data_IF_690016555244
#
_entry.id   IF_690016555244
#
_cell.length_a   1.000
_cell.length_b   1.000
_cell.length_c   1.000
_cell.angle_alpha   90.00
_cell.angle_beta   90.00
_cell.angle_gamma   90.00
#
_symmetry.space_group_name_H-M   'P 1'
#
loop_
_entity.id
_entity.type
_entity.pdbx_description
1 polymer ?
#
# COMPACT_ATOMS: atom_id res chain seq x y z
N UNK A 1 -6.96 -7.86 -2.84
CA UNK A 1 -5.63 -8.03 -1.89
C UNK A 1 -4.35 -9.15 -2.39
N UNK A 2 -4.83 -10.30 -2.60
CA UNK A 2 -4.10 -11.14 -3.38
C UNK A 2 -3.30 -10.81 -4.56
N UNK A 3 -3.51 -10.19 -5.47
CA UNK A 3 -2.91 -9.31 -6.88
C UNK A 3 -1.99 -8.18 -5.89
N UNK A 4 -2.36 -7.67 -5.47
CA UNK A 4 -1.19 -6.51 -4.95
C UNK A 4 -0.16 -6.84 -4.07
N UNK A 5 -0.65 -8.82 -2.87
CA UNK A 5 0.49 -9.08 -2.57
C UNK A 5 1.36 -9.24 -3.59
N UNK A 6 0.91 -10.54 -4.13
CA UNK A 6 1.33 -11.17 -5.50
C UNK A 6 2.63 -10.17 -6.34
N UNK A 7 2.32 -8.89 -6.61
CA UNK A 7 3.13 -7.83 -7.69
C UNK A 7 4.18 -7.28 -6.32
N UNK A 8 4.16 -7.01 -5.16
CA UNK A 8 5.15 -6.59 -4.21
C UNK A 8 5.74 -8.18 -4.49
N UNK A 9 5.17 -9.38 -4.15
CA UNK A 9 6.44 -10.43 -4.19
C UNK A 9 7.56 -10.46 -5.10
N UNK A 10 6.60 -10.26 -6.73
CA UNK A 10 7.90 -10.35 -8.03
C UNK A 10 8.09 -9.12 -7.61
N UNK A 11 8.22 -8.11 -6.81
CA UNK A 11 8.98 -6.98 -7.18
C UNK A 11 10.17 -7.27 -6.05
N UNK A 12 10.19 -8.00 -4.68
CA UNK A 12 11.22 -8.28 -4.03
C UNK A 12 11.93 -9.45 -4.34
N UNK A 13 11.98 -9.97 -5.63
CA UNK A 13 12.11 -11.61 -6.08
C UNK A 13 12.66 -11.07 -7.36
N UNK A 14 12.81 -9.32 -8.33
CA UNK A 14 12.95 -9.40 -8.87
C UNK A 14 14.21 -9.22 -9.82
N UNK A 15 14.21 -10.14 -10.98
CA UNK A 15 16.42 -10.45 -11.16
C UNK A 15 16.82 -9.28 -12.06
N UNK A 16 15.78 -8.95 -12.55
CA UNK A 16 15.51 -8.03 -14.23
C UNK A 16 15.20 -6.74 -13.84
N UNK A 17 15.32 -5.52 -14.05
CA UNK A 17 14.78 -4.08 -14.09
C UNK A 17 13.24 -4.13 -14.60
N UNK A 18 13.24 -4.52 -16.08
CA UNK A 18 11.98 -4.96 -16.51
C UNK A 18 11.05 -5.72 -15.72
N UNK A 19 11.21 -6.81 -14.96
CA UNK A 19 9.92 -7.32 -14.09
C UNK A 19 10.28 -6.67 -12.96
N UNK A 20 11.07 -5.76 -12.54
CA UNK A 20 11.10 -4.81 -11.06
C UNK A 20 9.60 -3.77 -12.06
N UNK A 21 10.15 -2.93 -13.19
CA UNK A 21 8.84 -2.09 -13.71
C UNK A 21 7.61 -2.61 -14.01
N UNK A 22 8.04 -3.93 -14.44
CA UNK A 22 6.23 -4.52 -15.34
C UNK A 22 5.68 -4.54 -13.68
N UNK A 23 5.82 -5.10 -12.52
CA UNK A 23 5.34 -5.58 -11.02
C UNK A 23 4.97 -4.05 -10.50
N UNK A 24 5.76 -3.05 -10.80
CA UNK A 24 4.96 -1.90 -9.81
C UNK A 24 4.28 -1.52 -10.92
N UNK A 25 4.20 -1.48 -11.61
CA UNK A 25 2.89 -0.97 -12.57
C UNK A 25 1.53 -1.78 -12.37
N UNK A 26 1.54 -2.84 -12.39
CA UNK A 26 0.83 -3.98 -11.75
C UNK A 26 0.29 -3.57 -10.21
N UNK A 27 1.41 -3.40 -9.68
CA UNK A 27 0.80 -2.72 -7.90
C UNK A 27 0.34 -1.49 -8.21
N UNK A 28 0.40 -0.47 -8.95
CA UNK A 28 0.04 1.05 -9.28
C UNK A 28 -1.71 0.61 -9.45
N UNK A 29 -1.34 0.08 -10.15
CA UNK A 29 -2.97 -0.17 -11.14
C UNK A 29 -3.76 -0.67 -9.84
N UNK A 30 -3.61 -1.38 -8.88
CA UNK A 30 -4.38 -2.11 -7.96
C UNK A 30 -4.35 -1.56 -6.43
N UNK A 31 -3.44 -0.79 -6.28
CA UNK A 31 -3.15 0.28 -5.02
C UNK A 31 -4.63 1.53 -5.20
N UNK A 32 -4.32 2.13 -6.77
CA UNK A 32 -5.46 3.12 -6.97
C UNK A 32 -6.74 2.49 -6.97
N UNK A 33 -6.70 1.93 -7.37
CA UNK A 33 -8.78 1.16 -7.10
C UNK A 33 -8.84 0.38 -5.82
N UNK A 34 -7.68 0.10 -4.91
CA UNK A 34 -8.36 0.26 -3.68
C UNK A 34 -8.18 1.30 -2.63
N UNK A 35 -7.62 1.91 -2.64
CA UNK A 35 -8.13 3.34 -2.19
C UNK A 35 -9.50 4.02 -2.50
N UNK A 36 -9.93 3.76 -3.93
CA UNK A 36 -11.25 4.50 -4.63
C UNK A 36 -12.04 4.27 -3.90
N UNK A 37 -12.20 2.66 -3.56
CA UNK A 37 -12.79 1.12 -3.19
C UNK A 37 -13.24 1.57 -1.68
N UNK A 38 -11.94 1.79 -1.17
CA UNK A 38 -12.04 2.29 0.37
C UNK A 38 -12.51 3.51 0.80
N UNK A 39 -12.49 4.57 0.03
CA UNK A 39 -13.17 5.81 0.22
C UNK A 39 -14.89 6.00 -0.10
N UNK A 40 -14.99 5.07 -1.36
CA UNK A 40 -16.37 4.52 -1.65
C UNK A 40 -17.58 3.90 -0.44
N UNK A 41 -16.72 2.99 -0.15
CA UNK A 41 -17.22 2.17 1.11
C UNK A 41 -17.47 2.96 2.28
N UNK A 42 -16.21 3.97 2.46
CA UNK A 42 -16.24 4.40 4.37
C UNK A 42 -17.53 4.99 3.77
N UNK A 43 -17.60 6.02 2.41
CA UNK A 43 -19.05 7.27 2.45
C UNK A 43 -20.16 6.66 2.56
N UNK A 44 -20.40 5.51 2.57
CA UNK A 44 -21.61 4.23 2.55
C UNK A 44 -21.71 4.31 3.77
N UNK A 45 -20.88 4.07 4.22
CA UNK A 45 -20.78 3.58 5.74
C UNK A 45 -21.18 4.74 6.77
N UNK A 46 -20.78 5.72 6.73
CA UNK A 46 -21.25 6.82 7.38
C UNK A 46 -22.61 7.73 7.46
N UNK A 47 -22.96 8.09 8.26
CA UNK A 47 -24.33 8.85 8.34
C UNK A 47 -23.78 10.66 7.54
N UNK A 48 -25.07 10.69 6.71
CA UNK A 48 -25.18 11.93 5.88
C UNK A 48 -24.44 12.57 6.25
N UNK A 49 -24.29 12.94 7.73
CA UNK A 49 -24.19 14.10 8.39
C UNK A 49 -22.35 14.55 9.06
N UNK A 50 -21.61 13.63 8.58
CA UNK A 50 -20.58 12.86 9.15
C UNK A 50 -19.56 12.51 7.80
N UNK A 51 -20.04 12.72 7.01
CA UNK A 51 -19.36 12.01 5.23
C UNK A 51 -17.92 12.35 5.57
N UNK A 52 -17.88 13.95 4.98
CA UNK A 52 -16.92 14.40 4.82
C UNK A 52 -16.25 14.55 6.13
N UNK A 53 -16.32 14.16 7.39
CA UNK A 53 -15.44 14.02 8.41
C UNK A 53 -14.83 12.94 8.44
N UNK A 54 -15.24 11.55 7.75
CA UNK A 54 -14.95 10.05 7.91
C UNK A 54 -14.14 9.95 7.15
N UNK A 55 -14.16 11.05 5.69
CA UNK A 55 -13.41 10.49 4.01
C UNK A 55 -12.24 11.51 4.85
N UNK A 56 -12.30 12.88 5.70
CA UNK A 56 -11.05 13.42 6.32
C UNK A 56 -9.89 12.49 7.29
N UNK A 57 -10.91 11.66 7.92
CA UNK A 57 -9.75 10.57 8.94
C UNK A 57 -9.54 9.94 8.37
N UNK A 58 -10.06 9.08 7.07
CA UNK A 58 -9.51 7.94 5.93
C UNK A 58 -8.36 8.76 5.61
N UNK A 59 -8.08 10.06 4.63
CA UNK A 59 -7.02 11.03 4.49
C UNK A 59 -5.66 11.05 5.66
N UNK A 60 -6.54 11.26 7.07
CA UNK A 60 -5.20 11.47 8.07
C UNK A 60 -4.45 10.36 8.35
N UNK A 61 -5.08 9.21 8.18
CA UNK A 61 -4.21 8.30 8.35
C UNK A 61 -3.57 7.45 7.60
N UNK A 62 -3.94 8.20 5.67
CA UNK A 62 -3.03 7.54 4.71
C UNK A 62 -1.94 9.10 4.92
N UNK A 63 -1.68 9.62 5.62
CA UNK A 63 -0.67 10.78 5.32
C UNK A 63 0.02 10.18 7.21
N UNK A 64 -0.57 9.86 8.17
CA UNK A 64 0.16 9.28 9.25
C UNK A 64 0.84 8.25 8.94
N UNK A 65 0.35 7.39 8.17
CA UNK A 65 1.04 6.06 7.44
C UNK A 65 2.21 6.37 6.42
N UNK A 66 2.26 7.10 5.89
CA UNK A 66 3.05 7.87 4.73
C UNK A 66 4.14 8.49 6.01
N UNK A 67 3.84 9.06 6.65
CA UNK A 67 4.88 10.05 7.63
C UNK A 67 6.24 8.74 8.39
N UNK A 68 5.64 8.06 8.65
CA UNK A 68 6.02 6.29 9.80
C UNK A 68 6.68 5.51 8.49
N UNK A 69 5.94 5.47 7.30
CA UNK A 69 6.36 4.42 6.09
C UNK A 69 7.24 4.23 6.23
N UNK A 70 7.73 6.16 5.32
CA UNK A 70 8.54 6.05 4.36
C UNK A 70 9.95 6.03 5.30
N UNK A 71 10.18 6.59 6.74
CA UNK A 71 11.56 6.18 7.32
C UNK A 71 11.67 5.15 7.79
N UNK A 72 10.88 4.30 8.29
CA UNK A 72 10.48 2.88 8.78
C UNK A 72 11.24 2.22 7.26
N UNK A 73 10.47 2.08 6.26
CA UNK A 73 11.10 1.22 5.16
C UNK A 73 12.31 1.63 4.64
N UNK A 74 13.23 2.68 4.64
CA UNK A 74 14.38 3.44 4.43
C UNK A 74 15.03 2.67 5.31
N UNK A 75 14.74 2.78 6.62
CA UNK A 75 16.03 2.16 7.49
C UNK A 75 16.02 0.85 7.36
N UNK A 76 14.67 0.22 7.40
CA UNK A 76 14.93 -0.90 6.77
C UNK A 76 15.60 -1.87 5.82
N UNK A 77 15.17 -0.49 4.99
CA UNK A 77 16.06 -0.84 3.20
C UNK A 77 17.73 -0.77 3.57
N UNK A 78 18.11 0.18 4.49
CA UNK A 78 19.96 0.85 4.50
C UNK A 78 19.93 -0.81 5.15
N UNK A 79 19.46 -1.68 6.41
CA UNK A 79 19.95 -2.20 7.21
C UNK A 79 20.03 -4.21 5.97
N UNK A 80 18.98 -4.28 5.86
CA UNK A 80 18.91 -5.07 5.15
C UNK A 80 18.45 -5.50 3.76
N UNK A 81 19.24 -4.75 2.80
CA UNK A 81 18.66 -4.18 1.31
C UNK A 81 17.01 -3.96 0.93
N UNK A 82 17.22 -3.47 0.24
CA UNK A 82 15.49 -2.71 -0.61
C UNK A 82 14.23 -3.60 -1.03
N UNK A 83 14.97 -5.02 -1.15
CA UNK A 83 13.79 -6.11 -0.85
C UNK A 83 13.21 -6.13 0.03
N UNK A 84 13.71 -5.88 1.36
CA UNK A 84 12.83 -6.72 2.67
C UNK A 84 11.82 -5.44 2.74
N UNK A 85 11.46 -4.42 2.44
CA UNK A 85 10.49 -3.68 2.45
C UNK A 85 9.24 -4.49 1.55
N UNK A 86 9.83 -4.79 0.27
CA UNK A 86 8.26 -5.65 -0.15
C UNK A 86 8.07 -6.82 0.21
N UNK A 87 8.82 -7.68 1.08
CA UNK A 87 8.69 -8.52 1.55
C UNK A 87 7.34 -8.32 3.05
N UNK A 88 7.95 -7.23 3.79
CA UNK A 88 7.51 -6.86 4.98
C UNK A 88 5.68 -6.32 4.64
N UNK A 89 5.51 -5.59 3.64
CA UNK A 89 4.36 -5.18 2.92
C UNK A 89 3.89 -6.35 2.57
N UNK A 90 4.06 -6.96 2.29
CA UNK A 90 3.44 -8.47 1.44
C UNK A 90 2.82 -9.31 2.69
N UNK A 91 3.56 -9.29 3.38
CA UNK A 91 3.33 -10.45 4.97
C UNK A 91 2.51 -9.69 5.71
N UNK A 92 2.35 -8.17 5.87
CA UNK A 92 1.31 -7.23 6.44
C UNK A 92 0.04 -7.41 5.90
N UNK A 93 -0.14 -7.54 4.35
CA UNK A 93 -1.66 -7.87 3.53
C UNK A 93 -1.92 -9.06 3.57
N UNK A 94 -1.40 -9.65 3.57
CA UNK A 94 -1.35 -11.41 4.19
C UNK A 94 -1.90 -11.50 5.23
N UNK A 95 -1.63 -10.87 6.29
CA UNK A 95 -2.07 -11.21 7.84
C UNK A 95 -3.60 -10.71 7.95
N UNK A 96 -3.87 -9.87 6.97
CA UNK A 96 -5.00 -8.78 6.98
C UNK A 96 -6.60 -9.36 6.12
#
# INVERSE_FOLDING_TARGET
MIVFSLGNLCTAFAPTYSILTLSRIIVALVSGAAISVAMAIGSHLAPINKRAWLIAWLYSGFSVASVFGVPLGTWLSDQFGWNIAFYLITAIVLSL
#
